data_IF_244063615987
#
_entry.id   IF_244063615987
#
_cell.length_a   1.000
_cell.length_b   1.000
_cell.length_c   1.000
_cell.angle_alpha   90.00
_cell.angle_beta   90.00
_cell.angle_gamma   90.00
#
_symmetry.space_group_name_H-M   'P 1'
#
loop_
_entity.id
_entity.type
_entity.pdbx_description
1 polymer ?
#
# COMPACT_ATOMS: atom_id res chain seq x y z
N UNK A 1 -6.26 -10.21 5.77
CA UNK A 1 -5.71 -9.88 3.90
C UNK A 1 -4.70 -10.84 3.86
N UNK A 2 -4.28 -11.21 3.25
CA UNK A 2 -3.31 -12.24 2.47
C UNK A 2 -1.95 -11.48 1.84
N UNK A 3 -0.88 -12.06 2.00
CA UNK A 3 0.16 -11.23 1.14
C UNK A 3 0.23 -11.87 -0.52
N UNK A 4 -0.61 -12.28 -0.54
CA UNK A 4 -0.79 -12.39 -2.54
C UNK A 4 -1.97 -11.22 -2.86
N UNK A 5 -2.60 -11.11 -1.73
CA UNK A 5 -3.84 -10.34 -2.06
C UNK A 5 -3.21 -8.38 -2.00
N UNK A 6 -2.33 -8.21 -0.77
CA UNK A 6 -1.81 -7.54 -0.77
C UNK A 6 -0.65 -7.11 -1.68
N UNK A 7 -0.49 -7.58 -2.35
CA UNK A 7 0.93 -7.85 -4.05
C UNK A 7 -0.24 -7.08 -4.95
N UNK A 8 -1.19 -7.44 -5.09
CA UNK A 8 -2.06 -7.91 -6.44
C UNK A 8 -2.72 -6.07 -5.66
N UNK A 9 -2.93 -5.67 -4.56
CA UNK A 9 -3.25 -4.39 -4.38
C UNK A 9 -2.37 -3.49 -4.31
N UNK A 10 -1.09 -3.93 -4.87
CA UNK A 10 -0.42 -2.55 -5.22
C UNK A 10 0.49 -2.91 -6.66
N UNK A 11 -0.46 -3.73 -7.20
CA UNK A 11 -0.37 -4.18 -8.80
C UNK A 11 1.04 -4.93 -9.00
N UNK A 12 1.31 -5.70 -7.89
CA UNK A 12 2.54 -7.00 -8.29
C UNK A 12 1.56 -8.28 -8.18
N UNK A 13 1.95 -9.65 -9.26
CA UNK A 13 1.61 -10.63 -9.65
C UNK A 13 1.81 -11.26 -7.95
N UNK A 14 0.54 -12.31 -7.28
CA UNK A 14 0.31 -12.76 -6.21
C UNK A 14 2.24 -13.62 -6.50
N UNK A 15 2.27 -14.18 -7.28
CA UNK A 15 3.51 -15.19 -7.10
C UNK A 15 4.77 -14.54 -7.09
N UNK A 16 5.04 -13.20 -6.70
CA UNK A 16 6.01 -12.57 -6.90
C UNK A 16 6.33 -12.73 -5.49
N UNK A 17 7.74 -12.10 -5.11
CA UNK A 17 7.98 -11.59 -3.82
C UNK A 17 8.63 -10.16 -4.30
N UNK A 18 7.57 -8.80 -4.12
CA UNK A 18 8.56 -7.60 -4.66
C UNK A 18 8.98 -7.48 -3.28
N UNK A 19 10.07 -6.76 -3.57
CA UNK A 19 11.63 -5.33 -2.45
C UNK A 19 11.07 -4.57 -1.56
N UNK A 20 11.16 -4.37 -0.87
CA UNK A 20 10.53 -3.03 0.13
C UNK A 20 10.54 -1.99 -1.12
N UNK A 21 11.94 -1.65 -1.60
CA UNK A 21 11.42 -0.54 -2.69
C UNK A 21 10.36 -0.47 -3.65
N UNK A 22 10.40 -1.75 -4.58
CA UNK A 22 9.36 -1.99 -5.44
C UNK A 22 8.00 -1.55 -4.88
N UNK A 23 7.98 -2.15 -3.44
CA UNK A 23 6.73 -2.03 -2.94
C UNK A 23 6.39 -0.52 -2.75
N UNK A 24 6.89 0.19 -1.79
CA UNK A 24 7.61 1.77 -1.96
C UNK A 24 6.91 2.42 -3.21
N UNK A 25 7.57 2.21 -4.38
CA UNK A 25 7.51 2.65 -5.89
C UNK A 25 6.02 2.53 -6.30
N UNK A 26 5.39 1.24 -5.99
CA UNK A 26 4.39 0.91 -6.14
C UNK A 26 3.41 1.50 -5.37
N UNK A 27 3.44 2.01 -4.52
CA UNK A 27 2.24 2.51 -3.41
C UNK A 27 2.35 3.75 -3.95
N UNK A 28 3.42 4.52 -4.13
CA UNK A 28 3.39 5.84 -4.47
C UNK A 28 2.88 6.01 -5.74
N UNK A 29 2.85 5.45 -6.43
CA UNK A 29 2.04 5.39 -7.76
C UNK A 29 0.26 5.33 -7.48
N UNK A 30 -0.03 3.92 -6.84
CA UNK A 30 -0.89 3.75 -6.16
C UNK A 30 -2.00 5.30 -5.87
N UNK A 31 -1.49 5.61 -4.18
CA UNK A 31 -1.77 7.10 -4.01
C UNK A 31 -2.09 7.94 -4.81
N UNK A 32 -1.14 8.20 -5.71
CA UNK A 32 -0.95 9.00 -6.64
C UNK A 32 -2.66 9.17 -7.64
N UNK A 33 -2.77 7.56 -8.06
CA UNK A 33 -3.91 7.25 -8.37
C UNK A 33 -5.15 7.11 -7.73
N UNK A 34 -5.48 7.28 -6.46
CA UNK A 34 -6.11 6.81 -5.45
C UNK A 34 -6.30 8.32 -4.75
N UNK A 35 -5.41 9.35 -5.24
CA UNK A 35 -5.58 10.34 -4.42
C UNK A 35 -7.40 11.43 -4.26
N UNK A 36 -7.95 11.21 -3.21
CA UNK A 36 -9.13 11.44 -3.24
C UNK A 36 -9.33 13.13 -4.11
N UNK A 37 -7.94 13.79 -3.63
CA UNK A 37 -8.18 15.46 -4.53
C UNK A 37 -8.11 15.59 -6.27
N UNK A 38 -7.87 14.54 -6.88
CA UNK A 38 -7.83 14.22 -8.48
C UNK A 38 -9.64 13.62 -8.15
N UNK A 39 -10.45 13.11 -8.00
CA UNK A 39 -11.74 12.82 -7.66
C UNK A 39 -12.38 13.75 -7.59
N UNK A 40 -13.51 13.75 -8.66
CA UNK A 40 -15.14 15.13 -7.65
C UNK A 40 -15.23 14.49 -6.47
N UNK A 41 -16.14 15.44 -5.89
CA UNK A 41 -17.20 14.93 -4.73
C UNK A 41 -17.70 13.78 -4.77
N UNK A 42 -18.34 13.31 -5.62
CA UNK A 42 -19.20 12.35 -5.47
C UNK A 42 -18.50 11.17 -5.86
N UNK A 43 -16.94 11.10 -6.01
CA UNK A 43 -15.87 9.41 -6.34
C UNK A 43 -15.51 9.65 -5.05
N UNK A 44 -14.97 10.34 -4.10
CA UNK A 44 -13.58 11.16 -2.89
C UNK A 44 -14.01 9.19 -2.10
N UNK A 45 -15.39 9.33 -1.86
CA UNK A 45 -15.27 7.96 -0.90
C UNK A 45 -15.12 6.58 -1.40
N UNK A 46 -15.03 6.64 -2.46
CA UNK A 46 -14.32 5.30 -3.04
C UNK A 46 -12.76 5.82 -3.88
N UNK A 47 -12.29 6.70 -3.98
CA UNK A 47 -10.72 7.42 -3.78
C UNK A 47 -10.43 6.58 -2.39
N UNK A 48 -11.47 6.79 -1.03
CA UNK A 48 -10.32 6.61 -0.21
C UNK A 48 -10.71 5.86 0.38
N UNK A 49 -11.49 4.63 0.04
CA UNK A 49 -12.24 3.24 0.28
C UNK A 49 -10.41 2.53 -0.40
N UNK A 50 -10.16 2.92 -1.73
CA UNK A 50 -8.84 2.50 -2.56
C UNK A 50 -7.80 2.94 -1.73
N UNK A 51 -7.70 4.19 -0.97
CA UNK A 51 -6.12 4.60 -0.46
C UNK A 51 -6.57 3.91 1.04
N UNK A 52 -7.24 3.23 1.52
CA UNK A 52 -7.25 2.27 2.47
C UNK A 52 -6.63 1.33 2.18
N UNK A 53 -7.02 0.14 1.31
CA UNK A 53 -6.84 -0.91 0.76
C UNK A 53 -5.00 -1.01 0.65
N UNK A 54 -4.83 0.01 -0.41
CA UNK A 54 -3.70 0.36 -0.60
C UNK A 54 -2.45 0.44 0.22
N UNK A 55 -3.26 1.18 1.36
CA UNK A 55 -2.43 1.90 2.93
C UNK A 55 -1.91 0.60 3.65
N UNK A 56 -3.02 -0.46 3.69
CA UNK A 56 -2.73 -1.91 4.39
C UNK A 56 -2.37 -3.15 3.61
N UNK A 57 -2.52 -2.95 2.24
CA UNK A 57 -1.50 -3.52 1.53
C UNK A 57 -0.21 -3.27 1.95
N UNK A 58 0.35 -2.07 1.78
CA UNK A 58 1.69 -1.70 2.05
C UNK A 58 2.16 -1.78 3.26
N UNK A 59 1.25 -1.88 4.37
CA UNK A 59 1.77 -2.09 5.76
C UNK A 59 1.93 -3.40 6.10
N UNK A 60 1.17 -4.60 5.42
CA UNK A 60 1.28 -5.97 5.79
C UNK A 60 2.76 -6.55 5.04
N UNK A 61 2.79 -5.49 3.92
CA UNK A 61 4.08 -6.15 3.10
C UNK A 61 5.40 -5.41 3.69
N UNK A 62 5.58 -4.17 4.35
CA UNK A 62 6.27 -3.45 4.88
C UNK A 62 6.64 -4.67 6.30
N UNK A 63 5.66 -4.72 7.55
CA UNK A 63 5.28 -5.52 8.40
C UNK A 63 6.05 -6.88 7.97
N UNK A 64 5.79 -7.60 7.00
CA UNK A 64 6.35 -9.05 6.51
C UNK A 64 7.84 -8.93 6.31
N UNK A 65 8.30 -7.77 6.18
CA UNK A 65 9.93 -7.70 5.30
C UNK A 65 10.46 -7.38 6.94
N UNK A 66 9.55 -6.84 7.32
CA UNK A 66 10.59 -6.65 8.49
C UNK A 66 10.54 -7.37 10.16
N UNK A 67 9.79 -8.90 9.98
CA UNK A 67 9.85 -9.61 10.17
C UNK A 67 10.87 -10.72 10.33
N UNK A 68 11.88 -9.92 9.09
CA UNK A 68 13.59 -11.35 9.05
C UNK A 68 14.28 -9.95 9.36
N UNK A 69 14.28 -8.87 9.44
CA UNK A 69 15.00 -7.82 9.82
C UNK A 69 14.56 -7.11 11.20
N UNK A 70 15.46 -7.78 12.17
CA UNK A 70 14.82 -7.23 14.42
C UNK A 70 13.81 -6.05 14.38
N UNK A 71 12.91 -6.37 15.07
CA UNK A 71 12.47 -5.65 15.67
C UNK A 71 12.43 -3.96 15.64
N UNK A 72 11.03 -3.27 16.00
CA UNK A 72 10.61 -2.21 16.10
C UNK A 72 10.94 -1.65 15.00
N UNK A 73 9.69 -0.45 14.56
CA UNK A 73 9.92 0.23 13.52
C UNK A 73 8.38 1.11 13.00
N UNK A 74 7.71 1.84 13.95
CA UNK A 74 6.91 3.20 12.99
C UNK A 74 6.15 3.25 12.55
N UNK A 75 5.30 3.18 12.93
CA UNK A 75 3.94 4.33 12.29
C UNK A 75 4.20 5.21 11.43
N UNK A 76 4.76 5.03 10.42
CA UNK A 76 4.57 5.96 9.72
C UNK A 76 3.33 6.57 9.09
N UNK A 77 2.68 7.29 9.95
CA UNK A 77 1.43 8.51 8.97
C UNK A 77 2.10 9.28 8.05
N UNK A 78 2.30 8.54 7.06
CA UNK A 78 2.60 8.86 5.81
C UNK A 78 1.13 10.00 5.55
N UNK A 79 1.07 10.82 6.50
CA UNK A 79 0.33 12.32 6.41
C UNK A 79 1.31 13.03 5.33
N UNK A 80 0.17 13.22 4.34
CA UNK A 80 0.14 14.14 3.47
C UNK A 80 -0.61 15.53 3.90
#
# INVERSE_FOLDING_TARGET
MHADEARVLLGFPPDTRPTLDQVKAAYKRKVWETHPDRFPVHQKPHAECKFKLISEAYTYLQSGARREVSGAGNFIALKM
#
